data_IF_341234495618
#
_entry.id   IF_341234495618
#
_cell.length_a   1.000
_cell.length_b   1.000
_cell.length_c   1.000
_cell.angle_alpha   90.00
_cell.angle_beta   90.00
_cell.angle_gamma   90.00
#
_symmetry.space_group_name_H-M   'P 1'
#
loop_
_entity.id
_entity.type
_entity.pdbx_description
1 polymer ?
#
# COMPACT_ATOMS: atom_id res chain seq x y z
N UNK A 1 -13.32 -8.17 16.13
CA UNK A 1 -12.40 -6.45 16.00
C UNK A 1 -10.85 -6.90 16.50
N UNK A 2 -10.62 -7.39 17.20
CA UNK A 2 -9.38 -7.80 18.13
C UNK A 2 -8.03 -8.66 17.14
N UNK A 3 -9.08 -9.57 16.53
CA UNK A 3 -8.40 -10.46 16.15
C UNK A 3 -7.61 -10.74 14.90
N UNK A 4 -7.85 -9.70 14.53
CA UNK A 4 -7.73 -9.16 12.77
C UNK A 4 -6.73 -8.30 12.92
N UNK A 5 -6.45 -7.40 14.37
CA UNK A 5 -4.88 -6.65 15.10
C UNK A 5 -3.71 -7.61 15.24
N UNK A 6 -4.33 -8.34 15.71
CA UNK A 6 -3.41 -9.73 16.04
C UNK A 6 -2.73 -10.43 15.30
N UNK A 7 -3.00 -10.27 14.03
CA UNK A 7 -2.16 -11.63 13.10
C UNK A 7 -1.80 -12.90 13.26
N UNK A 8 -2.14 -13.72 14.12
CA UNK A 8 -2.22 -14.78 14.08
C UNK A 8 -3.17 -15.87 14.10
N UNK A 9 -3.10 -16.63 12.83
CA UNK A 9 -3.58 -17.93 12.48
C UNK A 9 -3.64 -18.93 13.44
N UNK A 10 -3.67 -19.39 14.49
CA UNK A 10 -4.28 -20.92 15.28
C UNK A 10 -4.44 -20.42 16.91
N UNK A 11 -5.88 -20.47 16.48
CA UNK A 11 -6.51 -21.29 17.32
C UNK A 11 -8.00 -20.75 17.48
N UNK A 12 -8.62 -22.29 16.79
CA UNK A 12 -9.93 -22.56 16.52
C UNK A 12 -10.80 -22.10 17.69
N UNK A 13 -11.67 -20.96 17.51
CA UNK A 13 -12.48 -20.99 18.30
C UNK A 13 -11.99 -20.31 19.64
N UNK A 14 -11.69 -18.69 19.17
CA UNK A 14 -12.13 -17.78 20.62
C UNK A 14 -12.38 -16.45 20.21
N UNK A 15 -13.73 -16.31 19.95
CA UNK A 15 -14.64 -15.08 20.26
C UNK A 15 -14.85 -14.18 21.23
N UNK A 16 -13.47 -14.45 22.10
CA UNK A 16 -13.68 -13.92 23.39
C UNK A 16 -12.69 -12.67 23.39
N UNK A 17 -12.76 -11.72 23.84
CA UNK A 17 -11.88 -10.16 24.21
C UNK A 17 -11.04 -10.74 25.50
N UNK A 18 -10.01 -12.02 25.40
CA UNK A 18 -9.48 -11.99 27.10
C UNK A 18 -8.74 -11.21 27.13
N UNK A 19 -8.28 -11.04 28.00
CA UNK A 19 -6.63 -10.53 28.73
C UNK A 19 -5.55 -10.66 28.27
N UNK A 20 -5.43 -12.17 27.80
CA UNK A 20 -4.52 -12.50 26.67
C UNK A 20 -4.34 -11.54 25.36
N UNK A 21 -5.21 -11.41 24.79
CA UNK A 21 -5.49 -10.83 23.74
C UNK A 21 -5.15 -8.87 23.76
N UNK A 22 -5.74 -8.77 24.80
CA UNK A 22 -5.18 -7.27 25.13
C UNK A 22 -3.77 -7.08 25.76
N UNK A 23 -2.84 -7.72 26.54
CA UNK A 23 -1.80 -8.00 26.75
C UNK A 23 -1.03 -8.54 25.57
N UNK A 24 -1.26 -8.89 24.50
CA UNK A 24 -0.25 -9.27 23.23
C UNK A 24 -0.67 -8.04 22.36
N UNK A 25 -1.60 -7.00 22.38
CA UNK A 25 -1.65 -5.98 21.79
C UNK A 25 -0.59 -5.12 22.20
N UNK A 26 -0.90 -4.85 23.62
CA UNK A 26 0.00 -3.59 24.46
C UNK A 26 1.15 -4.03 24.07
N UNK A 27 2.00 -5.53 24.78
CA UNK A 27 3.34 -5.86 24.14
C UNK A 27 3.87 -5.47 22.76
N UNK A 28 3.11 -5.59 21.72
CA UNK A 28 3.13 -5.32 20.01
C UNK A 28 2.91 -4.00 20.25
N UNK A 29 2.24 -3.20 21.16
CA UNK A 29 2.34 -1.46 20.97
C UNK A 29 3.34 -1.12 21.52
N UNK A 30 4.30 -1.50 22.15
CA UNK A 30 5.25 -0.81 23.07
C UNK A 30 6.44 -1.39 22.33
N UNK A 31 6.56 -2.59 21.70
CA UNK A 31 7.68 -2.95 20.87
C UNK A 31 7.42 -2.43 19.43
N UNK A 32 6.76 -2.14 19.17
CA UNK A 32 6.25 -1.13 17.59
C UNK A 32 6.20 0.36 18.21
N UNK A 33 6.79 0.76 19.41
CA UNK A 33 6.59 2.44 19.84
C UNK A 33 7.56 2.60 19.15
N UNK A 34 7.89 4.07 17.97
CA UNK A 34 9.36 4.60 18.24
C UNK A 34 9.02 6.05 18.89
N UNK A 35 9.97 5.97 19.83
CA UNK A 35 10.55 6.71 20.73
C UNK A 35 10.79 8.09 20.15
N UNK A 36 11.70 8.17 18.92
CA UNK A 36 11.99 9.10 18.25
C UNK A 36 12.96 8.73 16.71
N UNK A 37 13.44 10.09 16.06
CA UNK A 37 14.14 9.79 14.95
C UNK A 37 15.03 10.71 14.88
N UNK A 38 16.18 10.21 14.10
CA UNK A 38 17.55 10.80 14.20
C UNK A 38 17.45 11.81 12.91
N UNK A 39 17.17 13.78 12.68
CA UNK A 39 16.94 14.14 11.32
C UNK A 39 18.63 13.71 10.56
N UNK A 40 18.94 14.80 9.75
CA UNK A 40 19.58 14.73 8.48
C UNK A 40 20.79 15.51 9.06
N UNK A 41 20.73 16.09 10.32
CA UNK A 41 21.74 17.17 11.06
C UNK A 41 22.11 16.20 12.15
N UNK A 42 21.72 14.60 12.09
CA UNK A 42 22.17 13.80 13.26
C UNK A 42 21.23 14.10 14.59
N UNK A 43 20.74 14.83 14.43
CA UNK A 43 19.56 15.50 15.65
C UNK A 43 18.49 14.48 16.25
N UNK A 44 18.66 14.03 17.54
CA UNK A 44 18.00 13.11 17.63
C UNK A 44 16.38 13.85 17.84
N UNK A 45 15.22 13.39 17.40
CA UNK A 45 13.82 14.35 17.41
C UNK A 45 13.08 13.40 18.55
N UNK A 46 11.94 13.83 19.26
CA UNK A 46 11.28 13.08 19.83
C UNK A 46 9.67 13.70 19.93
N UNK A 47 9.94 14.78 19.25
CA UNK A 47 8.70 15.60 19.01
C UNK A 47 7.70 15.18 17.70
N UNK A 48 6.22 15.00 17.98
CA UNK A 48 5.45 14.31 17.03
C UNK A 48 5.46 15.29 15.92
N UNK A 49 5.90 16.52 15.39
CA UNK A 49 5.83 17.38 14.68
C UNK A 49 7.40 17.11 13.76
N UNK A 50 8.29 17.15 14.46
CA UNK A 50 9.80 16.70 14.13
C UNK A 50 9.88 15.71 13.60
N UNK A 51 9.24 14.50 14.07
CA UNK A 51 8.98 12.91 13.56
C UNK A 51 8.53 13.10 12.00
N UNK A 52 6.86 13.34 12.04
CA UNK A 52 6.41 13.76 11.04
C UNK A 52 6.86 14.58 9.83
N UNK A 53 7.54 15.47 10.18
CA UNK A 53 8.77 16.18 9.00
C UNK A 53 9.28 15.17 8.54
N UNK A 54 10.35 14.82 9.67
CA UNK A 54 11.57 13.42 9.17
C UNK A 54 10.73 12.43 8.25
N UNK A 55 9.57 11.75 8.58
CA UNK A 55 9.19 11.31 7.80
C UNK A 55 8.58 11.27 6.29
N UNK A 56 7.95 12.41 6.43
CA UNK A 56 7.60 13.02 5.28
C UNK A 56 8.38 13.46 4.01
N UNK A 57 9.43 14.24 4.60
CA UNK A 57 10.59 14.95 3.75
C UNK A 57 11.48 13.18 3.25
N UNK A 58 11.61 12.64 3.94
CA UNK A 58 11.78 11.20 3.57
C UNK A 58 11.39 10.64 2.33
N UNK A 59 10.02 10.66 2.90
CA UNK A 59 9.05 9.73 1.85
C UNK A 59 8.75 10.73 0.27
N UNK A 60 8.76 11.65 0.59
CA UNK A 60 8.81 12.67 0.17
C UNK A 60 9.65 12.75 -1.61
N UNK A 61 11.24 12.84 -1.18
CA UNK A 61 12.34 12.61 -1.41
C UNK A 61 12.42 11.36 -2.20
N UNK A 62 11.90 9.99 -1.75
CA UNK A 62 12.27 8.91 -2.53
C UNK A 62 11.26 8.86 -3.49
N UNK A 63 9.48 9.60 -3.32
CA UNK A 63 8.77 9.27 -4.56
C UNK A 63 9.09 10.50 -5.73
N UNK A 64 10.19 11.29 -5.18
CA UNK A 64 10.27 12.16 -6.47
C UNK A 64 10.98 12.05 -7.13
N UNK A 65 10.67 12.08 -8.41
CA UNK A 65 11.82 11.36 -9.65
C UNK A 65 12.62 12.83 -9.64
N UNK A 66 14.09 12.47 -9.72
CA UNK A 66 14.95 13.55 -10.11
C UNK A 66 14.84 13.69 -11.16
N UNK A 67 14.13 13.20 -12.43
CA UNK A 67 13.82 14.16 -13.78
C UNK A 67 15.16 13.21 -14.35
N UNK A 68 15.02 12.07 -15.47
CA UNK A 68 16.02 11.69 -16.11
C UNK A 68 16.68 12.58 -16.62
N UNK A 69 18.08 12.86 -16.48
CA UNK A 69 18.34 13.06 -18.19
C UNK A 69 18.89 12.08 -18.79
N UNK A 70 18.21 12.48 -20.35
CA UNK A 70 18.13 11.80 -21.26
C UNK A 70 18.48 10.25 -21.41
N UNK A 71 17.49 9.18 -20.94
CA UNK A 71 17.24 7.76 -21.32
C UNK A 71 17.44 6.80 -22.51
N UNK A 72 17.63 8.35 -23.77
CA UNK A 72 17.88 7.08 -24.45
C UNK A 72 19.00 6.26 -25.14
N UNK A 73 19.84 6.79 -24.72
CA UNK A 73 21.05 5.62 -24.33
C UNK A 73 20.86 4.49 -24.17
N UNK A 74 20.23 4.32 -22.85
CA UNK A 74 19.92 3.00 -22.12
C UNK A 74 18.77 2.04 -22.61
N UNK A 75 17.65 2.96 -23.57
CA UNK A 75 16.85 2.26 -24.29
C UNK A 75 17.21 1.46 -25.62
N UNK A 76 18.25 2.37 -26.34
CA UNK A 76 19.29 1.83 -27.32
C UNK A 76 19.95 0.59 -27.21
N UNK A 77 20.44 0.93 -25.72
CA UNK A 77 21.51 -0.37 -25.52
C UNK A 77 20.47 -1.84 -24.89
N UNK A 78 19.21 -1.74 -25.06
CA UNK A 78 18.07 -3.25 -24.05
C UNK A 78 17.87 -3.73 -25.90
N UNK A 79 17.91 -4.72 -25.41
CA UNK A 79 17.59 -5.77 -26.58
C UNK A 79 16.00 -6.21 -26.62
N UNK A 80 15.05 -5.50 -27.60
CA UNK A 80 13.69 -5.57 -27.53
C UNK A 80 13.30 -7.45 -27.44
N UNK A 81 12.64 -8.01 -26.38
CA UNK A 81 12.23 -9.30 -26.21
C UNK A 81 10.32 -9.51 -26.73
N UNK A 82 9.84 -8.23 -26.28
CA UNK A 82 8.66 -7.94 -27.01
C UNK A 82 8.67 -7.97 -27.98
N UNK A 83 7.80 -8.84 -28.89
CA UNK A 83 7.30 -8.42 -30.27
C UNK A 83 6.38 -7.62 -30.42
N UNK A 84 6.61 -6.90 -31.95
CA UNK A 84 5.18 -5.94 -32.28
C UNK A 84 4.06 -6.48 -31.86
N UNK A 85 3.77 -8.23 -32.49
CA UNK A 85 2.42 -8.04 -31.84
C UNK A 85 1.84 -8.29 -30.38
N UNK A 86 2.61 -8.78 -29.65
CA UNK A 86 2.93 -8.88 -28.37
C UNK A 86 2.42 -7.32 -28.15
N UNK A 87 3.32 -6.37 -28.11
CA UNK A 87 3.23 -4.48 -28.18
C UNK A 87 2.04 -4.11 -28.23
N UNK A 88 1.52 -4.80 -29.62
CA UNK A 88 -0.12 -4.56 -30.13
C UNK A 88 -1.21 -5.02 -29.02
N UNK A 89 -0.98 -6.30 -28.44
CA UNK A 89 -1.42 -6.68 -27.29
C UNK A 89 -1.70 -6.18 -26.47
N UNK A 90 -0.29 -5.89 -25.70
CA UNK A 90 -0.14 -5.38 -24.02
C UNK A 90 -0.54 -3.94 -24.35
N UNK A 91 -0.71 -3.08 -25.50
CA UNK A 91 -1.31 -1.69 -25.65
C UNK A 91 -2.96 -1.72 -25.56
N UNK A 92 -3.51 -2.56 -25.99
CA UNK A 92 -4.86 -3.12 -25.84
C UNK A 92 -5.93 -1.92 -24.61
N UNK A 93 -6.96 -1.21 -24.97
CA UNK A 93 -7.49 -1.26 -23.83
C UNK A 93 -7.82 -2.16 -22.82
N UNK A 94 -7.92 -1.63 -22.00
CA UNK A 94 -8.29 -2.48 -20.66
C UNK A 94 -9.76 -2.60 -20.70
N UNK A 95 -10.04 -4.24 -20.23
CA UNK A 95 -11.45 -4.48 -20.67
C UNK A 95 -12.08 -5.31 -19.08
N UNK A 96 -13.45 -5.27 -19.10
CA UNK A 96 -13.96 -5.01 -17.95
C UNK A 96 -13.78 -7.00 -17.16
N UNK A 97 -13.49 -7.45 -18.18
CA UNK A 97 -13.52 -9.07 -17.29
C UNK A 97 -12.12 -8.99 -16.88
N UNK A 98 -10.84 -8.00 -17.16
CA UNK A 98 -9.83 -8.33 -16.73
C UNK A 98 -9.81 -7.08 -15.43
N UNK A 99 -11.21 -6.26 -15.19
CA UNK A 99 -11.18 -5.71 -13.69
C UNK A 99 -11.08 -6.74 -12.56
N UNK A 100 -12.69 -7.68 -13.15
CA UNK A 100 -12.99 -8.96 -12.50
C UNK A 100 -11.99 -9.81 -11.98
N UNK A 101 -11.11 -10.30 -13.05
CA UNK A 101 -10.16 -11.18 -13.04
C UNK A 101 -8.93 -10.84 -11.43
N UNK A 102 -8.75 -9.31 -12.09
CA UNK A 102 -7.99 -8.81 -11.22
C UNK A 102 -7.95 -8.69 -9.76
N UNK A 103 -9.33 -8.21 -9.21
CA UNK A 103 -10.05 -8.18 -7.92
C UNK A 103 -9.91 -9.67 -7.51
N UNK A 104 -10.26 -10.49 -7.98
CA UNK A 104 -10.41 -12.60 -8.06
C UNK A 104 -9.06 -12.47 -7.48
N UNK A 105 -7.47 -12.22 -7.99
CA UNK A 105 -6.25 -12.42 -7.77
C UNK A 105 -5.45 -12.01 -6.43
N UNK A 106 -6.18 -10.97 -6.13
CA UNK A 106 -6.74 -10.09 -4.82
C UNK A 106 -6.83 -11.35 -3.59
N UNK A 107 -5.68 -10.94 -2.58
CA UNK A 107 -5.88 -11.38 -1.59
C UNK A 107 -6.93 -11.19 -0.63
N UNK A 108 -7.77 -11.24 0.25
CA UNK A 108 -8.73 -11.06 0.83
C UNK A 108 -8.31 -10.25 2.11
N UNK A 109 -7.58 -10.72 2.62
CA UNK A 109 -7.14 -9.82 4.37
C UNK A 109 -5.59 -8.97 3.53
N UNK A 110 -6.01 -8.20 2.25
CA UNK A 110 -4.63 -6.78 2.50
C UNK A 110 -4.84 -5.90 3.05
N UNK A 111 -3.99 -5.09 3.33
CA UNK A 111 -3.84 -3.98 3.97
C UNK A 111 -4.75 -3.04 3.82
N UNK A 112 -5.91 -2.00 4.57
CA UNK A 112 -7.06 -1.41 4.14
C UNK A 112 -6.53 -0.32 3.22
N UNK A 113 -7.35 0.16 2.73
CA UNK A 113 -7.45 1.78 2.31
C UNK A 113 -7.44 2.21 3.43
N UNK A 114 -7.58 4.10 3.54
CA UNK A 114 -8.38 4.69 4.36
C UNK A 114 -9.65 4.36 4.47
N UNK A 115 -10.15 4.09 3.20
CA UNK A 115 -11.34 3.54 4.14
C UNK A 115 -12.45 2.51 5.08
N UNK A 116 -11.02 1.76 4.72
CA UNK A 116 -11.20 0.84 5.97
C UNK A 116 -11.62 -0.38 5.13
N UNK A 117 -12.27 -0.80 4.24
CA UNK A 117 -12.77 -1.92 3.18
C UNK A 117 -11.56 -2.79 2.38
N UNK A 118 -11.56 -3.65 3.01
CA UNK A 118 -10.92 -4.81 1.91
C UNK A 118 -11.38 -5.27 0.95
N UNK A 119 -10.45 -5.61 0.13
CA UNK A 119 -10.80 -6.62 -1.23
C UNK A 119 -11.59 -7.90 -0.85
N UNK A 120 -12.02 -8.57 0.09
CA UNK A 120 -13.09 -9.63 0.72
C UNK A 120 -14.63 -8.84 0.54
N UNK A 121 -14.80 -7.31 0.63
CA UNK A 121 -15.68 -6.71 0.66
C UNK A 121 -16.04 -6.48 -0.53
N UNK A 122 -15.33 -6.14 -1.94
CA UNK A 122 -15.79 -6.10 -3.47
C UNK A 122 -15.84 -7.36 -3.79
N UNK A 123 -15.05 -8.27 -3.68
CA UNK A 123 -15.21 -9.96 -4.13
C UNK A 123 -16.63 -10.50 -3.17
N UNK A 124 -16.98 -10.00 -2.09
CA UNK A 124 -18.36 -10.63 -1.99
C UNK A 124 -19.66 -10.22 -2.01
N UNK A 125 -19.34 -8.79 -3.02
CA UNK A 125 -20.56 -7.63 -2.70
C UNK A 125 -20.31 -7.30 -4.67
N UNK A 126 -19.70 -7.89 -5.38
CA UNK A 126 -19.14 -8.05 -5.88
C UNK A 126 -20.69 -7.61 -7.59
N UNK A 127 -22.02 -8.43 -7.01
CA UNK A 127 -22.70 -8.37 -7.82
C UNK A 127 -23.56 -6.97 -7.86
N UNK A 128 -23.35 -6.18 -6.69
CA UNK A 128 -23.96 -4.66 -6.02
C UNK A 128 -22.67 -3.75 -6.52
N UNK A 129 -21.81 -4.06 -6.90
CA UNK A 129 -20.68 -2.53 -6.50
C UNK A 129 -19.90 -2.66 -7.97
N UNK A 130 -19.80 -4.23 -8.62
CA UNK A 130 -19.26 -4.68 -9.71
C UNK A 130 -18.84 -3.42 -11.31
N UNK A 131 -20.13 -3.24 -11.44
CA UNK A 131 -20.22 -2.08 -12.30
C UNK A 131 -19.79 -0.59 -12.31
N UNK A 132 -19.80 -0.25 -11.01
CA UNK A 132 -19.41 1.25 -10.23
C UNK A 132 -17.69 1.00 -10.13
N UNK A 133 -17.38 -0.14 -9.81
CA UNK A 133 -15.82 -0.40 -9.29
C UNK A 133 -15.08 -0.64 -10.96
N UNK A 134 -15.98 -1.62 -12.01
CA UNK A 134 -15.41 -1.65 -13.41
C UNK A 134 -15.16 -0.39 -13.72
N UNK A 135 -16.52 0.27 -13.67
CA UNK A 135 -16.53 2.03 -15.04
C UNK A 135 -15.51 3.13 -14.00
N UNK A 136 -15.16 2.92 -13.02
CA UNK A 136 -14.22 4.08 -12.12
C UNK A 136 -12.81 3.44 -12.87
N UNK A 137 -12.51 2.09 -12.27
CA UNK A 137 -10.67 1.71 -13.24
C UNK A 137 -10.59 1.76 -14.53
N UNK A 138 -11.92 1.48 -15.17
CA UNK A 138 -11.44 2.05 -16.90
C UNK A 138 -11.52 2.80 -16.85
N UNK A 139 -12.39 3.93 -16.27
CA UNK A 139 -12.14 5.29 -16.81
C UNK A 139 -10.93 6.02 -16.29
N UNK A 140 -10.06 5.66 -15.38
CA UNK A 140 -8.74 5.88 -15.09
C UNK A 140 -7.80 5.27 -15.61
N UNK A 141 -8.01 3.65 -16.37
CA UNK A 141 -6.77 3.31 -16.83
C UNK A 141 -6.99 3.64 -18.82
N UNK A 142 -7.70 3.51 -18.36
CA UNK A 142 -8.09 3.95 -20.43
C UNK A 142 -8.07 5.21 -20.71
N UNK A 143 -9.00 6.26 -19.70
CA UNK A 143 -9.28 7.67 -20.30
C UNK A 143 -8.26 8.96 -18.79
N UNK A 144 -7.54 7.84 -18.24
CA UNK A 144 -6.62 8.87 -17.17
C UNK A 144 -7.77 10.12 -16.39
N UNK A 145 -8.88 9.34 -16.05
CA UNK A 145 -9.75 10.32 -15.53
C UNK A 145 -10.13 9.69 -13.87
N UNK A 146 -9.26 10.78 -13.09
CA UNK A 146 -8.99 10.34 -11.42
C UNK A 146 -10.03 10.62 -10.84
N UNK A 147 -10.66 9.71 -9.92
CA UNK A 147 -11.45 10.39 -8.79
C UNK A 147 -11.07 10.84 -7.54
N UNK A 148 -11.42 12.15 -7.10
CA UNK A 148 -10.96 13.03 -6.01
C UNK A 148 -10.71 12.29 -4.92
N UNK A 149 -9.49 12.23 -4.60
CA UNK A 149 -8.44 11.48 -3.39
C UNK A 149 -8.53 10.38 -3.71
N UNK A 150 -8.48 9.64 -5.05
CA UNK A 150 -8.28 8.47 -5.08
C UNK A 150 -6.46 8.07 -4.95
N UNK A 151 -6.00 8.60 -4.59
CA UNK A 151 -4.41 8.95 -4.50
C UNK A 151 -3.90 9.08 -2.93
N UNK A 152 -4.97 9.42 -2.36
CA UNK A 152 -4.83 9.94 -0.67
C UNK A 152 -4.12 8.32 -0.29
N UNK A 153 -3.44 8.13 0.45
CA UNK A 153 -2.82 7.27 1.28
C UNK A 153 -2.13 7.75 2.66
N UNK A 154 -2.55 6.46 3.75
CA UNK A 154 -1.67 6.54 4.58
C UNK A 154 0.01 6.13 4.70
N UNK A 155 0.62 6.63 5.42
CA UNK A 155 2.24 6.25 5.51
C UNK A 155 1.95 5.56 6.81
N UNK A 156 2.45 4.35 6.58
CA UNK A 156 2.32 3.33 7.96
C UNK A 156 3.95 3.06 8.20
N UNK A 157 4.56 2.97 9.04
CA UNK A 157 5.67 3.06 9.73
C UNK A 157 6.09 0.87 10.23
N UNK A 158 6.58 0.35 9.21
CA UNK A 158 7.07 -1.27 9.38
C UNK A 158 8.43 -1.42 10.54
N UNK A 159 8.52 -1.84 11.85
CA UNK A 159 10.59 -1.66 12.18
C UNK A 159 10.64 -2.89 11.42
N UNK A 160 12.16 -2.86 10.85
CA UNK A 160 12.26 -3.63 10.37
C UNK A 160 13.67 -4.27 11.42
N UNK A 161 14.09 -3.61 12.40
CA UNK A 161 14.71 -3.80 13.62
C UNK A 161 14.39 -3.33 14.96
N UNK A 162 14.83 -4.03 15.94
CA UNK A 162 14.76 -3.05 17.60
C UNK A 162 15.35 -2.08 17.62
N UNK A 163 14.13 -1.26 18.10
CA UNK A 163 14.65 0.25 18.26
C UNK A 163 15.18 1.07 17.15
N UNK A 164 14.21 1.22 16.07
CA UNK A 164 15.29 2.22 15.05
C UNK A 164 15.59 3.35 14.98
N UNK A 165 16.39 3.83 14.86
CA UNK A 165 16.96 5.37 15.09
C UNK A 165 16.72 6.09 13.50
N UNK A 166 16.95 5.80 12.57
CA UNK A 166 16.74 6.52 11.57
C UNK A 166 15.58 6.14 10.42
N UNK A 167 14.88 6.18 9.21
CA UNK A 167 14.04 5.79 8.34
C UNK A 167 15.65 5.65 7.45
N UNK A 168 14.92 4.11 6.65
CA UNK A 168 15.41 3.75 5.74
C UNK A 168 14.74 3.39 4.44
#
# INVERSE_FOLDING_TARGET
MWHQRAKQMWIIDGDRSTSFFHQKASNRKQRNFIEGLTDEHGIWQTDDHSMERIILDYFSNIFHSNGPTDTSAIVVAIKPVVTDSMNCCLCQPFQANEVHRALKQMHLKKSLSPDGIPPLFYQHFWSLYGDCVTKVVLDYLNLSIIPPKFNETHVILILKVKNPTKIT
#
